data_IF_881776204489
#
_entry.id   IF_881776204489
#
_cell.length_a   1.000
_cell.length_b   1.000
_cell.length_c   1.000
_cell.angle_alpha   90.00
_cell.angle_beta   90.00
_cell.angle_gamma   90.00
#
_symmetry.space_group_name_H-M   'P 1'
#
loop_
_entity.id
_entity.type
_entity.pdbx_description
1 polymer ?
#
# COMPACT_ATOMS: atom_id res chain seq x y z
N UNK A 1 83.34 -53.17 76.76
CA UNK A 1 83.48 -53.60 75.02
C UNK A 1 82.71 -54.85 75.38
N UNK A 2 81.47 -55.54 74.29
CA UNK A 2 80.57 -56.46 74.40
C UNK A 2 81.44 -57.12 73.20
N UNK A 3 81.73 -58.63 73.76
CA UNK A 3 82.03 -59.63 73.08
C UNK A 3 81.44 -59.82 71.69
N UNK A 4 82.56 -60.06 70.56
CA UNK A 4 81.56 -60.05 69.19
C UNK A 4 81.11 -61.37 68.39
N UNK A 5 80.43 -61.54 68.87
CA UNK A 5 79.55 -63.09 68.80
C UNK A 5 79.80 -63.49 67.10
N UNK A 6 81.17 -64.28 67.02
CA UNK A 6 81.19 -64.91 65.90
C UNK A 6 79.85 -65.64 65.65
N UNK A 7 79.41 -64.97 64.31
CA UNK A 7 78.51 -65.91 63.72
C UNK A 7 79.17 -67.37 62.46
N UNK A 8 79.23 -68.85 63.02
CA UNK A 8 79.87 -69.52 62.72
C UNK A 8 78.58 -69.59 61.01
N UNK A 9 79.07 -69.72 59.95
CA UNK A 9 78.18 -70.39 58.74
C UNK A 9 76.25 -69.76 59.00
N UNK A 10 75.79 -68.54 58.21
CA UNK A 10 74.39 -68.25 57.78
C UNK A 10 73.38 -68.94 57.39
N UNK A 11 74.05 -69.84 56.38
CA UNK A 11 73.00 -71.53 56.46
C UNK A 11 72.80 -72.56 57.04
N UNK A 12 73.29 -72.41 58.10
CA UNK A 12 72.85 -73.54 59.26
C UNK A 12 72.31 -73.10 60.58
N UNK A 13 71.62 -71.79 60.14
CA UNK A 13 70.94 -71.32 61.64
C UNK A 13 69.15 -71.45 61.11
N UNK A 14 68.86 -72.08 62.22
CA UNK A 14 67.08 -72.26 61.94
C UNK A 14 66.43 -70.88 61.44
N UNK A 15 65.06 -70.72 60.78
CA UNK A 15 65.16 -69.90 60.24
C UNK A 15 64.45 -68.84 61.45
N UNK A 16 63.84 -69.36 62.33
CA UNK A 16 63.12 -68.58 63.83
C UNK A 16 64.15 -68.08 64.42
N UNK A 17 65.44 -68.66 64.79
CA UNK A 17 66.73 -68.01 65.11
C UNK A 17 67.08 -66.85 63.90
N UNK A 18 67.15 -66.64 62.44
CA UNK A 18 67.34 -65.98 62.13
C UNK A 18 65.96 -64.71 62.09
N UNK A 19 65.07 -64.35 62.16
CA UNK A 19 63.86 -63.65 62.43
C UNK A 19 64.09 -62.99 63.84
N UNK A 20 64.57 -63.65 64.74
CA UNK A 20 64.61 -63.24 66.27
C UNK A 20 66.15 -62.42 65.76
N UNK A 21 67.02 -62.63 65.42
CA UNK A 21 68.40 -62.16 65.16
C UNK A 21 68.02 -60.91 64.83
N UNK A 22 67.26 -60.62 63.56
CA UNK A 22 66.58 -59.95 62.91
C UNK A 22 65.90 -58.53 63.75
N UNK A 23 64.82 -59.19 64.68
CA UNK A 23 64.58 -58.33 65.67
C UNK A 23 65.01 -57.44 66.31
N UNK A 24 66.06 -58.23 66.90
CA UNK A 24 67.51 -58.09 67.72
C UNK A 24 68.43 -56.78 67.33
N UNK A 25 68.30 -56.93 65.85
CA UNK A 25 69.43 -56.17 65.18
C UNK A 25 68.73 -54.51 64.96
N UNK A 26 66.89 -54.63 64.78
CA UNK A 26 66.55 -53.13 64.95
C UNK A 26 66.30 -52.73 66.13
N UNK A 27 65.96 -53.76 67.05
CA UNK A 27 65.60 -53.06 68.51
C UNK A 27 67.02 -52.41 69.16
N UNK A 28 68.26 -52.83 68.70
CA UNK A 28 69.27 -52.51 68.72
C UNK A 28 69.55 -51.22 68.30
N UNK A 29 69.03 -50.32 67.33
CA UNK A 29 69.34 -49.59 65.99
C UNK A 29 68.25 -48.29 66.94
N UNK A 30 66.99 -48.97 67.45
CA UNK A 30 66.12 -47.86 68.12
C UNK A 30 66.47 -47.41 69.23
N UNK A 31 66.49 -48.54 70.31
CA UNK A 31 66.53 -48.17 72.06
C UNK A 31 68.38 -48.31 72.65
N UNK A 32 68.65 -47.49 73.23
CA UNK A 32 69.89 -47.56 73.66
C UNK A 32 69.95 -48.16 75.62
N UNK A 33 68.78 -47.94 76.18
CA UNK A 33 67.96 -48.41 77.07
C UNK A 33 66.66 -49.40 77.42
N UNK A 34 67.86 -50.83 76.94
CA UNK A 34 67.65 -51.84 78.28
C UNK A 34 66.15 -52.75 77.82
N UNK A 35 65.05 -52.24 77.39
CA UNK A 35 63.93 -53.03 77.54
C UNK A 35 63.34 -53.73 76.72
N UNK A 36 63.03 -53.37 75.35
CA UNK A 36 63.25 -54.27 74.22
C UNK A 36 64.13 -55.28 74.00
N UNK A 37 65.25 -54.61 74.03
CA UNK A 37 66.44 -56.11 73.95
C UNK A 37 66.60 -57.40 74.93
N UNK A 38 66.17 -56.44 76.17
CA UNK A 38 65.82 -57.64 77.26
C UNK A 38 64.67 -58.45 77.13
N UNK A 39 63.71 -58.04 76.35
CA UNK A 39 62.60 -59.01 76.06
C UNK A 39 63.20 -59.95 74.45
N UNK A 40 63.79 -59.47 74.00
CA UNK A 40 64.11 -60.49 72.77
C UNK A 40 65.45 -61.67 73.00
N UNK A 41 66.32 -60.96 74.06
CA UNK A 41 67.52 -61.14 74.88
C UNK A 41 66.98 -62.52 75.21
N UNK A 42 65.88 -62.43 76.30
CA UNK A 42 64.89 -64.00 76.76
C UNK A 42 64.44 -64.47 75.50
N UNK A 43 63.73 -64.12 75.01
CA UNK A 43 63.15 -64.89 73.74
C UNK A 43 64.20 -65.95 73.03
N UNK A 44 65.12 -65.19 72.74
CA UNK A 44 66.48 -65.65 71.99
C UNK A 44 67.22 -67.05 72.88
N UNK A 45 67.16 -66.68 74.44
CA UNK A 45 67.71 -67.84 75.30
C UNK A 45 66.84 -68.64 75.04
N UNK A 46 65.55 -68.38 75.55
CA UNK A 46 64.30 -69.54 75.24
C UNK A 46 64.13 -70.36 74.24
N UNK A 47 64.15 -69.90 73.06
CA UNK A 47 64.14 -70.04 71.43
C UNK A 47 65.70 -71.44 71.57
N UNK A 48 66.98 -71.19 72.33
CA UNK A 48 67.58 -71.87 72.27
C UNK A 48 67.80 -73.12 73.23
N UNK A 49 66.81 -72.94 74.49
CA UNK A 49 67.37 -73.93 75.44
C UNK A 49 66.02 -75.05 75.39
N UNK A 50 65.20 -74.41 74.97
CA UNK A 50 63.88 -75.30 74.60
C UNK A 50 63.93 -76.48 73.65
N UNK A 51 64.31 -77.79 74.35
CA UNK A 51 63.79 -79.77 73.93
C UNK A 51 62.74 -79.34 73.90
N UNK A 52 61.81 -79.83 72.11
CA UNK A 52 60.79 -80.12 72.00
C UNK A 52 59.78 -78.86 71.77
N UNK A 53 60.07 -77.86 71.14
CA UNK A 53 59.16 -76.59 70.22
C UNK A 53 58.41 -77.17 69.45
N UNK A 54 57.23 -77.14 69.57
CA UNK A 54 56.49 -77.25 67.73
C UNK A 54 57.18 -75.63 67.50
N UNK A 55 58.05 -76.03 66.54
CA UNK A 55 58.50 -75.09 65.73
C UNK A 55 57.43 -75.03 64.59
N UNK A 56 57.10 -73.73 64.51
CA UNK A 56 56.29 -73.28 63.51
C UNK A 56 56.86 -73.40 61.99
N UNK A 57 56.23 -74.13 61.56
CA UNK A 57 56.65 -74.66 60.19
C UNK A 57 57.56 -72.74 59.22
N UNK A 58 57.88 -72.30 59.38
CA UNK A 58 58.20 -71.35 58.76
C UNK A 58 59.56 -71.53 57.51
N UNK A 59 58.97 -71.81 56.13
CA UNK A 59 59.62 -71.91 55.34
C UNK A 59 60.92 -70.79 55.10
N UNK A 60 62.22 -71.62 54.99
CA UNK A 60 63.50 -70.75 54.73
C UNK A 60 63.14 -69.56 53.63
N UNK A 61 62.62 -70.15 52.50
CA UNK A 61 62.78 -68.79 51.49
C UNK A 61 61.76 -67.62 52.17
N UNK A 62 60.58 -67.53 52.55
CA UNK A 62 59.77 -66.97 53.03
C UNK A 62 60.42 -66.06 54.42
N UNK A 63 61.48 -66.32 55.24
CA UNK A 63 62.07 -66.13 55.75
C UNK A 63 63.58 -65.08 55.50
N UNK A 64 64.09 -65.54 54.29
CA UNK A 64 64.93 -65.05 53.47
C UNK A 64 64.14 -63.47 52.55
N UNK A 65 62.99 -63.66 52.28
CA UNK A 65 62.05 -63.01 51.32
C UNK A 65 61.80 -62.05 52.45
N UNK A 66 61.61 -62.39 53.50
CA UNK A 66 60.57 -61.36 54.88
C UNK A 66 62.04 -60.59 55.40
N UNK A 67 63.38 -60.50 55.59
CA UNK A 67 64.17 -59.75 56.02
C UNK A 67 64.49 -58.53 54.90
N UNK A 68 64.56 -58.45 53.86
CA UNK A 68 64.70 -57.72 53.04
C UNK A 68 64.12 -56.50 52.64
N UNK A 69 62.34 -57.34 52.93
CA UNK A 69 61.33 -56.46 52.55
C UNK A 69 60.79 -55.90 54.15
N UNK A 70 61.17 -55.97 55.04
CA UNK A 70 60.98 -55.47 56.47
C UNK A 70 62.27 -54.49 56.57
N UNK A 71 63.09 -54.24 55.85
CA UNK A 71 64.52 -53.78 56.27
C UNK A 71 64.20 -52.81 55.18
N UNK A 72 63.67 -52.92 54.17
CA UNK A 72 63.09 -52.15 52.99
C UNK A 72 61.67 -51.01 54.05
N UNK A 73 60.77 -51.59 54.59
CA UNK A 73 59.88 -51.00 55.48
C UNK A 73 60.32 -50.19 56.67
N UNK A 74 61.35 -50.86 57.47
CA UNK A 74 61.86 -49.97 58.45
C UNK A 74 62.47 -48.69 58.38
N UNK A 75 63.66 -48.76 57.29
CA UNK A 75 64.30 -47.94 56.78
C UNK A 75 63.64 -46.40 56.22
N UNK A 76 62.31 -46.86 55.58
CA UNK A 76 61.38 -45.70 55.31
C UNK A 76 60.75 -45.54 56.29
N UNK A 77 60.31 -46.21 56.92
CA UNK A 77 59.44 -45.28 58.50
C UNK A 77 59.91 -44.49 59.36
N UNK A 78 58.79 -43.80 59.94
CA UNK A 78 59.29 -42.71 60.95
C UNK A 78 59.93 -43.48 61.99
N UNK A 79 60.33 -42.90 62.69
CA UNK A 79 61.05 -43.59 64.50
C UNK A 79 59.86 -43.89 65.23
N UNK A 80 58.32 -43.28 65.05
CA UNK A 80 57.18 -44.34 66.03
C UNK A 80 56.88 -45.30 64.61
N UNK A 81 56.68 -45.34 63.80
CA UNK A 81 56.29 -46.43 62.98
C UNK A 81 57.48 -47.63 63.11
N UNK A 82 58.63 -47.40 62.88
CA UNK A 82 59.94 -47.90 62.91
C UNK A 82 59.81 -48.63 64.64
N UNK A 83 59.14 -48.20 65.82
CA UNK A 83 59.02 -48.92 66.99
C UNK A 83 57.59 -49.59 66.73
N UNK A 84 56.28 -49.29 65.69
CA UNK A 84 55.16 -50.03 65.45
C UNK A 84 55.52 -51.24 64.60
N UNK A 85 56.53 -51.26 63.73
CA UNK A 85 57.20 -52.07 62.79
C UNK A 85 57.43 -53.25 63.52
N UNK A 86 58.19 -53.12 64.63
CA UNK A 86 58.89 -53.97 65.44
C UNK A 86 57.87 -54.76 66.42
N UNK A 87 57.17 -53.69 67.37
CA UNK A 87 56.15 -54.07 68.26
C UNK A 87 54.94 -55.72 67.16
N UNK A 88 54.90 -55.09 65.78
CA UNK A 88 54.06 -56.44 65.45
C UNK A 88 54.64 -57.37 64.90
N UNK A 89 56.39 -57.34 64.20
CA UNK A 89 57.17 -58.57 64.08
C UNK A 89 57.56 -59.14 65.38
N UNK A 90 57.34 -58.49 66.78
CA UNK A 90 57.17 -59.25 67.65
C UNK A 90 56.20 -59.91 68.07
N UNK A 91 54.84 -59.37 67.62
CA UNK A 91 53.27 -59.78 68.23
C UNK A 91 53.19 -61.38 66.87
N UNK A 92 53.73 -60.96 65.78
CA UNK A 92 53.46 -62.16 64.81
C UNK A 92 54.61 -63.58 65.32
N UNK A 93 55.62 -63.18 65.82
CA UNK A 93 56.81 -63.89 66.16
C UNK A 93 56.07 -64.74 67.55
N UNK A 94 55.43 -64.01 68.56
CA UNK A 94 54.80 -64.68 70.14
C UNK A 94 53.77 -65.23 69.42
N UNK A 95 53.10 -64.75 68.81
CA UNK A 95 51.62 -65.38 68.16
C UNK A 95 52.05 -67.26 67.74
N UNK A 96 53.01 -66.87 66.44
CA UNK A 96 53.05 -68.10 65.93
C UNK A 96 54.17 -68.71 66.76
N UNK A 97 54.79 -68.66 67.51
CA UNK A 97 55.43 -69.42 68.37
C UNK A 97 55.13 -69.83 70.00
N UNK A 98 53.10 -69.44 70.12
CA UNK A 98 52.95 -69.80 71.14
C UNK A 98 53.47 -69.65 72.27
N UNK A 99 54.26 -68.33 72.33
CA UNK A 99 55.41 -68.41 73.47
C UNK A 99 54.70 -67.71 74.70
N UNK A 100 53.40 -67.48 74.77
CA UNK A 100 52.58 -67.06 75.91
C UNK A 100 52.71 -68.19 76.59
N UNK A 101 53.09 -69.52 76.79
CA UNK A 101 53.63 -70.67 77.36
C UNK A 101 54.56 -70.77 78.32
N UNK A 102 55.54 -69.78 77.65
CA UNK A 102 56.72 -69.82 78.77
C UNK A 102 56.68 -68.17 80.15
N UNK A 103 55.71 -67.94 80.04
CA UNK A 103 55.76 -67.16 81.93
C UNK A 103 55.79 -65.82 81.55
N UNK A 104 56.76 -65.29 79.99
CA UNK A 104 56.82 -63.91 80.14
C UNK A 104 55.46 -63.14 80.27
N UNK A 105 55.86 -62.22 81.20
CA UNK A 105 54.88 -61.11 81.68
C UNK A 105 55.07 -59.81 80.72
N UNK A 106 53.85 -59.70 79.56
CA UNK A 106 54.52 -58.49 78.55
C UNK A 106 53.83 -57.16 79.57
N UNK A 107 53.37 -57.58 80.60
CA UNK A 107 52.97 -56.48 81.78
C UNK A 107 53.76 -55.46 82.46
N UNK A 108 54.75 -56.26 82.28
CA UNK A 108 55.89 -55.40 83.28
C UNK A 108 56.65 -54.60 82.13
N UNK A 109 56.36 -55.02 81.09
CA UNK A 109 57.52 -53.73 79.89
C UNK A 109 56.21 -52.77 79.86
N UNK A 110 57.68 -51.73 79.07
CA UNK A 110 56.32 -50.12 78.77
C UNK A 110 55.43 -50.43 77.37
N UNK A 111 56.22 -51.34 76.37
CA UNK A 111 55.25 -51.65 75.41
C UNK A 111 54.53 -53.27 75.71
N UNK A 112 54.32 -53.84 76.43
CA UNK A 112 53.26 -54.76 77.09
C UNK A 112 51.75 -54.47 76.43
N UNK A 113 51.14 -53.56 76.70
CA UNK A 113 49.83 -53.13 75.68
C UNK A 113 49.79 -53.45 74.53
N UNK A 114 50.54 -52.31 73.68
CA UNK A 114 51.10 -52.64 72.43
C UNK A 114 51.33 -53.73 71.73
N UNK A 115 52.12 -54.72 71.97
CA UNK A 115 52.07 -55.94 71.87
C UNK A 115 51.17 -56.82 72.04
N UNK A 116 49.89 -56.68 72.80
CA UNK A 116 49.24 -57.73 73.24
C UNK A 116 48.29 -57.21 71.54
N UNK A 117 47.93 -55.84 71.35
CA UNK A 117 46.73 -55.62 70.85
C UNK A 117 47.44 -56.28 69.41
N UNK A 118 48.92 -56.24 69.43
CA UNK A 118 49.22 -56.63 67.67
C UNK A 118 48.76 -58.24 67.81
N UNK A 119 49.03 -59.02 68.95
CA UNK A 119 48.84 -60.21 68.97
C UNK A 119 47.47 -60.59 68.57
N UNK A 120 46.60 -59.86 69.05
CA UNK A 120 45.24 -59.88 68.70
C UNK A 120 44.52 -60.07 67.45
N UNK A 121 45.07 -58.66 67.10
CA UNK A 121 45.00 -58.39 65.39
C UNK A 121 45.42 -59.50 64.66
N UNK A 122 46.65 -59.68 64.59
CA UNK A 122 47.52 -60.82 64.12
C UNK A 122 46.49 -62.11 64.02
N UNK A 123 46.17 -62.71 65.09
CA UNK A 123 45.04 -63.84 65.14
C UNK A 123 43.77 -63.58 64.69
N UNK A 124 43.27 -62.27 64.71
CA UNK A 124 41.86 -62.46 63.91
C UNK A 124 42.10 -62.43 62.28
N UNK A 125 42.99 -61.37 62.10
CA UNK A 125 43.22 -61.85 60.69
C UNK A 125 43.50 -63.09 60.27
N UNK A 126 44.67 -63.95 60.42
CA UNK A 126 44.59 -65.60 60.63
C UNK A 126 43.42 -66.26 60.76
N UNK A 127 42.72 -65.86 61.34
CA UNK A 127 41.38 -66.70 61.47
C UNK A 127 40.30 -66.34 60.33
N UNK A 128 40.57 -64.80 59.75
CA UNK A 128 39.68 -64.56 58.63
C UNK A 128 40.18 -65.03 57.78
N UNK A 129 41.31 -65.34 57.26
CA UNK A 129 41.96 -65.79 55.91
C UNK A 129 41.94 -67.60 56.16
N UNK A 130 41.96 -67.93 57.54
CA UNK A 130 41.42 -69.50 57.19
C UNK A 130 39.94 -69.90 57.17
N UNK A 131 38.80 -68.77 57.43
CA UNK A 131 37.55 -68.90 56.97
C UNK A 131 37.24 -68.88 55.44
N UNK A 132 38.25 -67.52 55.07
CA UNK A 132 37.43 -67.58 53.68
C UNK A 132 38.32 -68.23 52.49
N UNK A 133 38.80 -69.88 52.31
CA UNK A 133 39.50 -70.52 51.78
C UNK A 133 38.17 -71.54 51.13
N UNK A 134 37.45 -71.04 51.15
CA UNK A 134 35.92 -72.19 50.91
C UNK A 134 35.36 -71.14 49.81
N UNK A 135 35.24 -69.65 49.82
CA UNK A 135 34.59 -68.62 48.94
C UNK A 135 35.12 -68.39 47.94
N UNK A 136 36.00 -68.81 47.49
CA UNK A 136 36.98 -68.87 46.09
C UNK A 136 36.35 -69.10 44.83
N UNK A 137 35.47 -70.05 45.46
CA UNK A 137 34.63 -71.09 43.85
C UNK A 137 33.46 -70.51 43.40
N UNK A 138 32.99 -70.00 44.61
CA UNK A 138 31.41 -69.34 44.36
C UNK A 138 31.71 -67.79 43.97
N UNK A 139 32.85 -67.12 44.28
CA UNK A 139 33.08 -65.70 44.08
C UNK A 139 33.37 -65.62 42.51
N UNK A 140 34.05 -66.80 42.17
CA UNK A 140 34.52 -66.39 40.37
C UNK A 140 33.28 -66.65 39.59
N UNK A 141 32.48 -67.62 39.92
CA UNK A 141 31.57 -67.21 38.82
C UNK A 141 30.43 -66.51 38.98
N UNK A 142 30.30 -66.02 40.16
CA UNK A 142 29.45 -64.28 39.80
C UNK A 142 30.15 -63.29 39.61
N UNK A 143 31.53 -63.06 39.65
CA UNK A 143 32.40 -62.16 38.81
C UNK A 143 32.86 -61.85 37.76
N UNK A 144 32.33 -63.66 36.81
CA UNK A 144 32.67 -63.56 35.52
C UNK A 144 31.03 -63.58 34.84
N UNK A 145 30.03 -63.57 35.67
CA UNK A 145 28.94 -63.18 35.20
C UNK A 145 28.58 -61.57 35.10
N UNK A 146 29.23 -60.68 36.19
CA UNK A 146 29.22 -59.86 36.60
C UNK A 146 30.24 -59.16 35.32
N UNK A 147 31.25 -59.31 34.82
CA UNK A 147 32.16 -58.90 33.77
C UNK A 147 31.46 -58.66 32.87
N UNK A 148 30.29 -59.77 32.36
CA UNK A 148 29.89 -60.15 30.81
C UNK A 148 28.70 -59.29 30.92
N UNK A 149 28.16 -58.69 31.94
CA UNK A 149 26.94 -57.83 32.44
C UNK A 149 27.62 -56.68 32.01
N UNK A 150 28.35 -56.09 32.44
CA UNK A 150 29.23 -54.96 32.97
C UNK A 150 29.87 -54.19 31.63
N UNK A 151 30.55 -55.33 30.48
CA UNK A 151 31.02 -54.90 29.19
C UNK A 151 29.72 -54.62 28.23
N UNK A 152 28.76 -55.69 28.45
CA UNK A 152 27.47 -55.68 27.28
C UNK A 152 26.68 -54.23 28.12
N UNK A 153 26.65 -53.96 29.37
CA UNK A 153 26.22 -52.72 29.52
C UNK A 153 26.98 -51.42 29.49
N UNK A 154 27.98 -51.65 29.70
CA UNK A 154 28.98 -50.67 28.81
C UNK A 154 29.10 -50.39 27.32
N UNK A 155 29.13 -51.50 26.71
CA UNK A 155 28.86 -51.42 25.28
C UNK A 155 27.66 -50.92 24.64
N UNK A 156 26.52 -51.15 25.32
CA UNK A 156 24.82 -50.21 25.16
C UNK A 156 24.37 -49.18 25.53
N UNK A 157 25.41 -48.74 27.00
CA UNK A 157 25.74 -47.69 26.97
C UNK A 157 26.01 -46.51 26.17
N UNK A 158 27.39 -46.67 25.51
CA UNK A 158 28.03 -46.86 24.49
C UNK A 158 27.57 -46.25 23.24
N UNK A 159 26.32 -47.13 22.86
CA UNK A 159 25.38 -47.01 21.89
C UNK A 159 24.38 -45.84 21.93
N UNK A 160 23.90 -46.04 23.32
CA UNK A 160 23.30 -45.06 23.60
C UNK A 160 23.43 -44.03 23.87
N UNK A 161 24.71 -43.16 24.00
CA UNK A 161 25.08 -42.11 24.45
C UNK A 161 25.80 -41.52 22.95
N UNK A 162 26.21 -42.32 21.87
CA UNK A 162 26.35 -42.12 20.47
C UNK A 162 25.33 -42.11 19.83
N UNK A 163 24.10 -42.69 20.20
CA UNK A 163 23.02 -42.41 20.00
C UNK A 163 22.40 -40.98 20.14
N UNK A 164 21.86 -40.51 21.31
CA UNK A 164 21.95 -39.26 22.20
C UNK A 164 22.91 -38.26 21.53
N UNK A 165 23.71 -38.46 21.25
CA UNK A 165 25.09 -37.95 20.81
C UNK A 165 24.41 -37.12 19.34
N UNK A 166 24.11 -38.15 18.48
CA UNK A 166 23.90 -38.02 17.26
C UNK A 166 22.77 -37.49 17.20
N UNK A 167 21.17 -37.60 17.65
CA UNK A 167 19.89 -36.88 18.24
C UNK A 167 19.99 -35.51 18.19
N UNK A 168 21.62 -35.04 19.50
CA UNK A 168 21.56 -33.82 20.01
C UNK A 168 21.95 -32.79 18.47
N UNK A 169 23.19 -33.40 18.11
CA UNK A 169 23.56 -33.31 16.77
C UNK A 169 22.28 -33.11 15.89
N UNK A 170 21.45 -33.95 15.41
CA UNK A 170 20.66 -33.57 14.93
C UNK A 170 19.49 -32.49 15.04
N UNK A 171 19.36 -32.39 16.19
CA UNK A 171 18.65 -31.55 16.85
C UNK A 171 19.46 -30.07 16.51
N UNK A 172 20.03 -29.90 17.02
CA UNK A 172 20.96 -28.75 17.14
C UNK A 172 20.98 -28.00 15.11
N UNK A 173 21.01 -29.24 14.49
CA UNK A 173 20.98 -28.59 12.91
C UNK A 173 19.65 -28.51 12.83
N UNK A 174 18.61 -29.02 12.98
CA UNK A 174 17.07 -28.91 13.11
C UNK A 174 16.96 -27.41 13.55
N UNK A 175 17.44 -27.01 14.85
CA UNK A 175 17.03 -25.94 15.62
C UNK A 175 17.95 -24.81 14.20
N UNK A 176 19.26 -24.79 13.87
CA UNK A 176 19.90 -24.07 13.36
C UNK A 176 18.95 -23.63 12.28
N UNK A 177 18.58 -25.18 11.50
CA UNK A 177 17.91 -24.45 9.85
C UNK A 177 16.52 -24.02 10.24
N UNK A 178 16.12 -24.49 11.55
CA UNK A 178 14.62 -23.67 11.76
C UNK A 178 15.03 -21.66 12.12
N UNK A 179 15.48 -21.54 12.63
CA UNK A 179 16.17 -20.29 12.71
C UNK A 179 16.42 -19.16 11.65
N UNK A 180 17.24 -20.22 10.83
CA UNK A 180 17.61 -19.39 9.30
C UNK A 180 16.44 -19.35 8.55
N UNK A 181 15.34 -20.28 8.95
CA UNK A 181 13.64 -20.11 7.68
C UNK A 181 13.33 -18.84 8.44
N UNK A 182 13.12 -18.78 9.69
CA UNK A 182 12.77 -17.54 10.64
C UNK A 182 13.22 -16.53 10.23
N UNK A 183 14.10 -16.23 10.42
CA UNK A 183 15.46 -14.98 9.24
C UNK A 183 15.12 -14.33 8.06
N UNK A 184 14.87 -15.64 7.16
CA UNK A 184 14.70 -15.61 6.26
C UNK A 184 13.65 -14.78 5.42
N UNK A 185 12.60 -15.46 6.53
CA UNK A 185 10.94 -15.26 6.15
C UNK A 185 10.69 -13.62 6.66
N UNK A 186 11.51 -13.13 7.66
CA UNK A 186 11.53 -11.54 8.76
C UNK A 186 11.86 -11.07 7.92
N UNK A 187 13.12 -11.27 6.80
CA UNK A 187 13.68 -10.12 5.82
C UNK A 187 12.74 -10.10 4.74
N UNK A 188 12.03 -11.51 4.01
CA UNK A 188 10.77 -11.26 2.55
C UNK A 188 9.46 -10.25 3.71
N UNK A 189 9.25 -10.77 4.29
CA UNK A 189 8.38 -9.79 5.39
C UNK A 189 8.66 -8.60 5.70
N UNK A 190 9.38 -7.97 5.61
CA UNK A 190 10.40 -6.53 5.80
C UNK A 190 10.38 -6.27 4.79
N UNK A 191 10.58 -6.73 3.62
CA UNK A 191 10.66 -6.51 1.88
C UNK A 191 9.20 -6.17 1.18
N UNK A 192 8.12 -6.96 1.78
CA UNK A 192 6.55 -6.99 1.42
C UNK A 192 6.11 -5.47 1.70
N UNK A 193 6.49 -4.92 3.63
CA UNK A 193 6.00 -4.17 3.87
C UNK A 193 6.16 -2.68 3.40
N UNK A 194 7.62 -2.73 2.77
CA UNK A 194 8.54 -1.46 2.17
C UNK A 194 7.61 -1.88 0.97
N UNK A 195 7.24 -2.57 0.23
CA UNK A 195 6.58 -2.83 -1.43
C UNK A 195 5.32 -2.03 -1.03
N UNK A 196 4.40 -2.22 0.14
CA UNK A 196 3.21 -1.92 0.40
C UNK A 196 2.97 -0.89 0.50
N UNK A 197 4.00 0.09 1.62
CA UNK A 197 4.26 1.56 1.72
C UNK A 197 4.05 2.37 0.29
N UNK A 198 5.05 1.78 -0.62
CA UNK A 198 5.49 2.56 -1.64
C UNK A 198 4.16 2.05 -2.72
N UNK A 199 3.62 0.96 -2.49
CA UNK A 199 2.26 1.06 -3.58
C UNK A 199 1.10 2.05 -2.86
N UNK A 200 0.74 2.02 -1.82
CA UNK A 200 -0.14 2.89 -1.24
C UNK A 200 0.12 4.34 -1.25
N UNK A 201 1.32 4.89 -1.14
CA UNK A 201 2.55 5.78 -1.71
C UNK A 201 1.96 6.72 -3.36
N UNK A 202 2.67 5.71 -4.00
CA UNK A 202 1.53 6.03 -5.24
C UNK A 202 0.22 5.92 -5.58
N UNK A 203 -0.48 4.91 -5.10
CA UNK A 203 -2.09 5.38 -5.23
C UNK A 203 -2.50 6.43 -4.53
N UNK A 204 -1.89 6.89 -3.69
CA UNK A 204 -2.39 8.13 -3.12
C UNK A 204 -2.12 9.22 -3.88
N UNK A 205 -0.91 9.17 -4.24
CA UNK A 205 -0.59 10.30 -5.24
C UNK A 205 -1.57 10.25 -6.65
N UNK A 206 -1.47 9.04 -7.48
CA UNK A 206 -2.94 8.54 -8.21
C UNK A 206 -3.84 9.68 -7.59
N UNK A 207 -4.75 8.91 -6.33
CA UNK A 207 -6.05 9.53 -6.15
C UNK A 207 -6.02 10.91 -6.22
N UNK A 208 -4.81 11.80 -5.33
CA UNK A 208 -4.39 13.48 -5.04
C UNK A 208 -4.51 13.57 -6.83
N UNK A 209 -3.78 13.27 -7.82
CA UNK A 209 -4.31 13.70 -9.19
C UNK A 209 -5.25 13.38 -10.12
N UNK A 210 -5.94 12.39 -9.16
CA UNK A 210 -7.29 12.23 -10.03
C UNK A 210 -8.40 13.28 -9.46
N UNK A 211 -8.64 13.48 -8.47
CA UNK A 211 -9.14 14.79 -7.77
C UNK A 211 -8.65 15.93 -8.19
N UNK A 212 -7.60 16.50 -8.37
CA UNK A 212 -6.98 17.88 -9.46
C UNK A 212 -7.53 18.10 -10.22
N UNK A 213 -7.45 16.88 -11.36
CA UNK A 213 -7.77 16.55 -12.49
C UNK A 213 -9.51 16.46 -13.04
N UNK A 214 -10.58 15.87 -11.44
CA UNK A 214 -11.53 16.12 -11.58
C UNK A 214 -12.34 17.64 -11.55
N UNK A 215 -11.42 18.47 -10.41
CA UNK A 215 -11.82 19.44 -10.28
C UNK A 215 -11.59 20.79 -11.23
N UNK A 216 -10.46 20.12 -12.27
CA UNK A 216 -10.14 21.04 -13.51
C UNK A 216 -11.34 20.73 -14.27
N UNK A 217 -11.66 19.88 -14.43
CA UNK A 217 -12.80 19.30 -15.69
C UNK A 217 -13.80 19.80 -15.19
N UNK A 218 -14.44 20.23 -14.40
CA UNK A 218 -15.73 20.62 -13.42
C UNK A 218 -15.35 22.46 -13.66
N UNK A 219 -13.99 22.78 -13.62
CA UNK A 219 -14.11 24.60 -13.70
C UNK A 219 -14.17 24.82 -15.37
N UNK A 220 -13.30 23.60 -16.18
CA UNK A 220 -13.71 23.78 -17.66
C UNK A 220 -15.06 23.38 -18.55
N UNK A 221 -15.60 22.48 -16.95
CA UNK A 221 -17.10 22.03 -17.80
C UNK A 221 -18.51 23.82 -17.52
N UNK A 222 -18.24 24.07 -16.75
CA UNK A 222 -18.51 25.66 -15.99
C UNK A 222 -18.40 26.54 -16.76
N UNK A 223 -17.63 26.62 -17.44
CA UNK A 223 -16.41 27.96 -18.01
C UNK A 223 -17.07 27.39 -19.40
N UNK A 224 -17.45 26.58 -19.81
CA UNK A 224 -17.60 25.81 -20.89
C UNK A 224 -19.22 26.05 -21.39
N UNK A 225 -20.19 25.72 -20.54
CA UNK A 225 -21.38 25.99 -20.37
C UNK A 225 -21.97 27.52 -20.20
N UNK A 226 -21.04 28.17 -19.36
CA UNK A 226 -21.10 29.40 -19.34
C UNK A 226 -21.39 30.33 -20.99
N UNK A 227 -19.62 29.64 -21.70
CA UNK A 227 -19.61 30.48 -23.46
C UNK A 227 -21.05 29.50 -24.10
N UNK A 228 -21.05 28.67 -23.45
CA UNK A 228 -22.02 27.55 -24.47
C UNK A 228 -23.37 28.96 -24.35
N UNK A 229 -23.87 29.33 -23.58
CA UNK A 229 -25.12 30.13 -23.34
C UNK A 229 -24.60 31.35 -23.43
N UNK A 230 -23.62 32.19 -23.44
CA UNK A 230 -23.10 33.69 -23.99
C UNK A 230 -23.51 33.00 -25.55
N UNK A 231 -22.84 31.91 -26.20
CA UNK A 231 -22.79 32.07 -27.69
C UNK A 231 -24.46 31.60 -28.02
N UNK A 232 -25.00 30.69 -27.66
CA UNK A 232 -26.56 30.59 -27.81
C UNK A 232 -26.98 31.75 -28.14
N UNK A 233 -27.05 32.70 -27.24
CA UNK A 233 -27.67 34.28 -26.71
C UNK A 233 -27.07 35.15 -27.73
N UNK A 234 -25.94 35.34 -28.05
CA UNK A 234 -25.66 35.81 -29.36
C UNK A 234 -25.98 35.27 -30.56
N UNK A 235 -26.00 34.01 -31.27
CA UNK A 235 -27.09 33.46 -32.29
C UNK A 235 -28.19 33.82 -32.40
N UNK A 236 -29.22 33.84 -31.43
CA UNK A 236 -30.44 33.94 -30.86
C UNK A 236 -30.77 35.40 -31.14
N UNK A 237 -29.79 36.12 -30.78
CA UNK A 237 -29.78 37.73 -30.70
C UNK A 237 -29.59 38.12 -32.80
N UNK A 238 -28.39 37.57 -33.68
CA UNK A 238 -27.93 38.05 -34.54
C UNK A 238 -29.43 37.02 -35.77
N UNK A 239 -30.05 36.18 -35.34
CA UNK A 239 -30.90 35.41 -36.20
C UNK A 239 -32.31 36.27 -36.19
N UNK A 240 -32.78 37.02 -35.05
CA UNK A 240 -33.92 37.34 -34.67
C UNK A 240 -33.52 38.72 -35.60
N UNK A 241 -32.37 39.53 -35.88
CA UNK A 241 -31.39 40.65 -36.22
C UNK A 241 -31.87 40.43 -38.29
N UNK A 242 -31.24 39.25 -38.29
CA UNK A 242 -31.31 38.85 -39.80
C UNK A 242 -32.60 38.70 -40.26
N UNK A 243 -33.43 38.52 -39.56
CA UNK A 243 -34.69 37.99 -40.11
C UNK A 243 -35.88 39.17 -40.07
N UNK A 244 -35.54 40.42 -39.30
CA UNK A 244 -35.64 41.59 -39.80
C UNK A 244 -35.19 42.42 -40.92
N UNK A 245 -33.79 41.94 -41.03
CA UNK A 245 -33.30 42.71 -42.58
C UNK A 245 -34.05 42.46 -43.56
N UNK A 246 -34.11 41.00 -43.52
CA UNK A 246 -34.37 39.67 -44.68
C UNK A 246 -36.31 40.29 -44.88
N UNK A 247 -36.70 41.00 -43.72
CA UNK A 247 -38.08 41.23 -44.22
C UNK A 247 -38.07 42.82 -44.85
N UNK A 248 -37.57 43.57 -44.36
CA UNK A 248 -37.51 44.91 -44.91
C UNK A 248 -37.04 45.01 -46.39
N UNK A 249 -35.55 43.65 -46.56
CA UNK A 249 -35.54 44.23 -48.15
C UNK A 249 -36.27 43.65 -48.95
N UNK A 250 -36.99 42.25 -48.24
CA UNK A 250 -38.43 41.57 -49.24
C UNK A 250 -39.31 42.89 -49.26
N UNK A 251 -39.48 44.13 -48.67
CA UNK A 251 -40.45 44.91 -48.52
C UNK A 251 -39.99 46.15 -49.63
N UNK A 252 -38.69 46.11 -49.67
CA UNK A 252 -38.34 46.88 -50.92
C UNK A 252 -38.18 46.40 -52.11
N UNK A 253 -37.46 45.09 -52.28
CA UNK A 253 -37.87 44.38 -53.55
C UNK A 253 -39.30 44.70 -54.07
N UNK A 254 -40.63 44.16 -53.25
CA UNK A 254 -42.04 44.59 -53.50
C UNK A 254 -42.29 45.85 -53.83
N UNK A 255 -41.92 46.61 -53.68
CA UNK A 255 -42.41 48.19 -53.75
C UNK A 255 -41.28 48.62 -54.79
N UNK A 256 -39.99 48.25 -54.90
CA UNK A 256 -39.70 48.18 -56.57
C UNK A 256 -40.73 47.68 -57.24
N UNK A 257 -40.91 46.75 -57.05
CA UNK A 257 -41.38 46.11 -58.85
C UNK A 257 -42.58 46.55 -58.67
N UNK A 258 -43.22 47.24 -57.71
CA UNK A 258 -44.48 47.53 -58.37
C UNK A 258 -44.37 49.21 -58.54
N UNK A 259 -43.57 50.03 -58.38
CA UNK A 259 -43.21 51.50 -58.77
C UNK A 259 -42.66 50.93 -60.42
N UNK A 260 -41.90 50.31 -60.60
CA UNK A 260 -41.05 49.77 -61.96
C UNK A 260 -42.91 49.50 -63.02
N UNK A 261 -43.64 48.62 -62.29
CA UNK A 261 -44.98 48.03 -63.22
C UNK A 261 -45.96 49.22 -62.93
N UNK A 262 -46.01 50.14 -61.72
CA UNK A 262 -46.62 51.04 -62.17
C UNK A 262 -46.29 51.76 -63.38
N UNK A 263 -44.86 52.93 -62.98
CA UNK A 263 -43.73 53.55 -64.16
C UNK A 263 -44.44 52.90 -65.80
N UNK A 264 -43.96 51.59 -65.93
CA UNK A 264 -44.81 51.02 -67.01
C UNK A 264 -46.15 51.61 -67.34
N UNK A 265 -46.70 51.13 -66.72
CA UNK A 265 -48.28 51.39 -67.17
C UNK A 265 -49.13 52.88 -67.29
N UNK A 266 -47.76 54.07 -66.47
CA UNK A 266 -48.64 55.05 -66.65
C UNK A 266 -47.24 55.89 -67.83
N UNK A 267 -46.28 55.27 -68.73
CA UNK A 267 -45.68 55.13 -69.96
C UNK A 267 -46.69 54.57 -70.54
N UNK A 268 -47.00 53.49 -70.66
CA UNK A 268 -48.26 52.90 -71.67
C UNK A 268 -49.75 53.87 -72.29
N UNK A 269 -50.21 54.39 -70.77
CA UNK A 269 -51.08 55.61 -71.17
C UNK A 269 -50.51 56.79 -71.69
N UNK A 270 -49.70 57.48 -71.28
CA UNK A 270 -49.41 58.40 -71.74
C UNK A 270 -48.61 58.80 -72.93
N UNK A 271 -47.93 57.33 -73.55
CA UNK A 271 -47.01 57.59 -74.73
C UNK A 271 -47.63 56.39 -75.91
N UNK A 272 -47.85 55.46 -75.29
CA UNK A 272 -48.39 54.31 -76.30
C UNK A 272 -49.77 54.46 -76.91
N UNK A 273 -50.97 54.75 -75.73
CA UNK A 273 -52.12 54.96 -76.24
C UNK A 273 -52.58 56.02 -76.93
N UNK A 274 -51.74 57.30 -76.81
CA UNK A 274 -51.49 58.26 -77.72
C UNK A 274 -50.94 58.13 -79.35
N UNK A 275 -49.93 57.34 -79.05
CA UNK A 275 -49.22 57.29 -80.31
C UNK A 275 -49.86 56.38 -81.34
N UNK A 276 -50.61 54.98 -80.84
CA UNK A 276 -51.60 54.31 -81.68
C UNK A 276 -52.76 55.10 -82.04
N UNK A 277 -53.12 56.08 -81.23
CA UNK A 277 -54.68 56.66 -81.56
C UNK A 277 -54.06 57.64 -83.03
N UNK A 278 -52.58 58.28 -82.61
CA UNK A 278 -52.39 59.02 -83.86
C UNK A 278 -52.22 57.80 -85.10
N UNK A 279 -51.54 56.82 -85.09
CA UNK A 279 -51.62 55.86 -86.05
C UNK A 279 -52.21 55.41 -86.59
N UNK A 280 -54.16 55.31 -86.04
CA UNK A 280 -54.93 54.88 -86.42
C UNK A 280 -56.00 56.12 -86.24
N UNK A 281 -55.59 56.80 -86.69
CA UNK A 281 -56.36 58.32 -86.45
C UNK A 281 -57.34 58.01 -87.52
N UNK A 282 -57.84 57.51 -88.58
CA UNK A 282 -58.92 57.22 -89.89
C UNK A 282 -60.17 56.57 -88.57
N UNK A 283 -59.42 55.37 -88.18
CA UNK A 283 -60.49 54.58 -87.41
C UNK A 283 -60.84 54.88 -85.94
N UNK A 284 -60.14 55.81 -85.39
CA UNK A 284 -60.73 57.27 -83.94
C UNK A 284 -61.91 57.65 -84.86
N UNK A 285 -61.48 58.74 -86.09
CA UNK A 285 -62.28 59.38 -86.54
C UNK A 285 -63.65 58.27 -86.96
N UNK A 286 -63.55 57.54 -87.67
CA UNK A 286 -64.97 56.45 -88.00
C UNK A 286 -65.16 56.16 -86.46
N UNK A 287 -64.78 55.40 -85.54
CA UNK A 287 -65.42 55.56 -84.41
C UNK A 287 -66.30 56.46 -83.75
N UNK A 288 -65.64 57.63 -83.66
CA UNK A 288 -66.41 59.13 -82.85
C UNK A 288 -67.45 59.40 -84.27
N UNK A 289 -67.31 59.14 -85.42
CA UNK A 289 -68.57 59.65 -86.06
C UNK A 289 -69.63 58.39 -86.34
N UNK A 290 -69.24 57.37 -86.08
CA UNK A 290 -70.60 56.79 -85.84
C UNK A 290 -70.96 56.84 -84.20
N UNK A 291 -70.60 56.86 -83.28
CA UNK A 291 -71.28 57.35 -81.85
C UNK A 291 -71.92 58.72 -81.87
N UNK A 292 -71.32 59.61 -82.92
CA UNK A 292 -71.62 61.28 -83.30
C UNK A 292 -72.94 60.65 -84.25
N UNK A 293 -73.05 60.16 -85.09
CA UNK A 293 -74.17 59.71 -85.92
C UNK A 293 -75.70 58.71 -85.19
N UNK A 294 -74.99 57.84 -84.48
CA UNK A 294 -75.81 56.74 -83.37
C UNK A 294 -76.98 57.81 -82.50
N UNK A 295 -76.15 58.91 -81.66
CA UNK A 295 -76.60 60.40 -81.36
C UNK A 295 -78.21 60.64 -81.74
N UNK A 296 -77.79 60.93 -82.96
CA UNK A 296 -79.09 61.18 -83.87
C UNK A 296 -80.36 60.57 -84.51
N UNK A 297 -80.36 59.51 -83.91
CA UNK A 297 -80.94 58.11 -84.38
C UNK A 297 -82.31 58.29 -83.00
N UNK A 298 -83.67 58.74 -84.10
CA UNK A 298 -84.47 59.01 -83.15
C UNK A 298 -84.62 60.59 -83.49
N UNK A 299 -84.05 61.31 -84.46
CA UNK A 299 -84.50 62.58 -84.42
C UNK A 299 -85.05 62.87 -85.38
N UNK A 300 -86.18 62.99 -86.10
CA UNK A 300 -86.28 63.84 -87.36
C UNK A 300 -86.02 65.23 -87.88
N UNK A 301 -85.42 65.48 -88.68
CA UNK A 301 -84.55 66.16 -88.90
C UNK A 301 -85.48 67.02 -89.97
N UNK A 302 -86.66 66.96 -89.88
CA UNK A 302 -87.67 67.90 -90.65
C UNK A 302 -88.49 68.66 -89.58
N UNK A 303 -88.69 68.10 -88.10
CA UNK A 303 -89.43 68.48 -87.26
C UNK A 303 -88.17 69.11 -85.51
N UNK A 304 -87.05 69.58 -85.63
CA UNK A 304 -86.24 69.75 -84.69
C UNK A 304 -86.88 71.20 -84.14
N UNK A 305 -87.33 71.21 -83.01
CA UNK A 305 -87.38 72.74 -82.05
C UNK A 305 -85.67 72.72 -81.75
N UNK A 306 -85.55 73.86 -81.42
CA UNK A 306 -84.08 74.77 -80.71
C UNK A 306 -83.75 74.33 -79.84
N UNK A 307 -84.72 73.97 -78.56
CA UNK A 307 -84.55 73.25 -77.68
C UNK A 307 -83.75 71.73 -77.78
N UNK A 308 -83.53 70.97 -78.88
CA UNK A 308 -83.77 69.15 -79.46
C UNK A 308 -82.44 69.71 -79.88
N UNK A 309 -82.37 70.87 -80.86
CA UNK A 309 -80.88 71.25 -81.53
C UNK A 309 -79.56 71.41 -79.94
N UNK A 310 -80.44 71.98 -79.18
CA UNK A 310 -79.13 72.31 -78.37
C UNK A 310 -78.79 70.90 -77.50
N UNK A 311 -80.13 70.18 -77.15
CA UNK A 311 -79.64 69.36 -76.59
C UNK A 311 -78.94 67.52 -77.15
N UNK A 312 -79.08 67.87 -78.48
CA UNK A 312 -78.31 66.93 -79.00
C UNK A 312 -76.63 67.37 -78.87
N UNK A 313 -76.33 68.51 -79.02
CA UNK A 313 -75.35 69.50 -79.29
C UNK A 313 -74.09 69.13 -77.91
N UNK A 314 -74.89 69.46 -76.76
CA UNK A 314 -75.01 69.05 -75.44
C UNK A 314 -74.48 67.24 -75.03
N UNK A 315 -75.03 66.60 -76.00
CA UNK A 315 -74.93 65.21 -75.73
C UNK A 315 -73.54 64.67 -76.71
N UNK A 316 -73.16 65.96 -77.52
CA UNK A 316 -71.99 65.12 -78.31
C UNK A 316 -70.87 65.37 -77.47
N UNK A 317 -70.91 66.44 -76.90
CA UNK A 317 -69.76 67.00 -75.86
C UNK A 317 -69.65 66.02 -74.72
N UNK A 318 -70.95 66.27 -74.29
CA UNK A 318 -70.95 64.92 -73.09
C UNK A 318 -69.91 63.96 -72.97
N UNK A 319 -70.41 63.01 -74.28
CA UNK A 319 -69.90 62.00 -74.93
C UNK A 319 -68.39 61.67 -74.99
N UNK A 320 -67.95 63.05 -75.81
CA UNK A 320 -66.51 63.02 -75.67
C UNK A 320 -65.80 63.33 -74.76
N UNK A 321 -66.24 63.96 -73.95
CA UNK A 321 -65.73 64.87 -72.69
C UNK A 321 -65.70 64.16 -71.94
N UNK A 322 -66.53 63.13 -71.42
CA UNK A 322 -66.53 61.99 -70.16
C UNK A 322 -65.51 60.75 -70.62
N UNK A 323 -64.98 60.09 -71.54
CA UNK A 323 -64.12 59.59 -71.71
C UNK A 323 -63.16 59.71 -71.29
N UNK A 324 -62.59 61.24 -71.88
CA UNK A 324 -61.69 62.22 -71.66
C UNK A 324 -61.14 62.65 -70.23
N UNK A 325 -62.00 62.88 -69.60
CA UNK A 325 -62.32 62.99 -68.19
C UNK A 325 -61.75 61.94 -67.34
N UNK A 326 -62.42 60.77 -67.76
CA UNK A 326 -62.38 59.32 -67.10
C UNK A 326 -60.81 59.28 -67.33
N UNK A 327 -60.25 59.22 -68.64
CA UNK A 327 -59.02 58.88 -68.71
C UNK A 327 -57.75 59.42 -68.14
N UNK A 328 -58.12 60.79 -67.53
CA UNK A 328 -56.92 62.29 -66.94
C UNK A 328 -57.28 61.63 -65.33
N UNK A 329 -58.46 60.88 -65.34
CA UNK A 329 -59.02 60.50 -63.65
C UNK A 329 -58.14 59.20 -63.18
N UNK A 330 -58.06 58.02 -64.58
CA UNK A 330 -57.13 57.04 -64.03
C UNK A 330 -56.09 57.26 -64.13
N UNK A 331 -55.75 58.09 -64.83
CA UNK A 331 -53.80 59.06 -65.11
C UNK A 331 -53.43 59.20 -63.75
N UNK A 332 -54.22 60.42 -63.21
CA UNK A 332 -54.35 60.91 -61.49
C UNK A 332 -53.98 59.71 -60.76
N UNK A 333 -54.74 58.58 -60.99
CA UNK A 333 -55.33 57.71 -59.52
C UNK A 333 -53.58 56.88 -59.89
N UNK A 334 -53.02 56.27 -61.18
CA UNK A 334 -51.60 55.66 -61.26
C UNK A 334 -50.61 56.62 -60.62
N UNK A 335 -50.40 57.99 -61.27
CA UNK A 335 -49.22 58.65 -60.68
C UNK A 335 -49.31 58.40 -58.98
N UNK A 336 -50.78 59.14 -58.57
CA UNK A 336 -50.83 58.65 -57.20
C UNK A 336 -50.31 57.50 -56.55
N UNK A 337 -50.88 56.01 -57.64
CA UNK A 337 -50.37 55.03 -56.95
C UNK A 337 -48.84 54.89 -56.86
N UNK A 338 -48.62 55.46 -58.09
CA UNK A 338 -46.71 55.02 -58.27
C UNK A 338 -46.14 55.69 -57.41
N UNK A 339 -46.55 57.14 -56.81
CA UNK A 339 -45.81 57.75 -55.73
C UNK A 339 -46.23 57.39 -54.32
N UNK A 340 -46.71 56.55 -54.46
CA UNK A 340 -47.08 55.97 -52.76
C UNK A 340 -46.18 54.86 -52.73
N UNK A 341 -46.06 53.74 -53.81
CA UNK A 341 -44.92 52.92 -54.01
C UNK A 341 -43.78 53.52 -54.19
N UNK A 342 -43.42 54.47 -54.82
CA UNK A 342 -41.69 55.06 -53.97
C UNK A 342 -41.32 55.36 -52.72
N UNK A 343 -42.74 55.91 -52.54
CA UNK A 343 -42.43 56.75 -50.81
C UNK A 343 -42.37 55.06 -49.90
N UNK A 344 -43.13 54.25 -50.03
CA UNK A 344 -43.01 53.27 -49.23
C UNK A 344 -41.50 52.35 -49.78
N UNK A 345 -40.73 52.76 -51.12
CA UNK A 345 -39.30 51.81 -51.32
C UNK A 345 -38.49 52.94 -50.62
N UNK A 346 -38.75 53.84 -50.68
CA UNK A 346 -37.54 54.78 -49.76
C UNK A 346 -37.49 54.93 -48.52
N UNK A 347 -38.93 54.38 -47.80
CA UNK A 347 -39.12 54.34 -46.45
C UNK A 347 -38.30 52.70 -45.83
N UNK A 348 -38.49 51.60 -46.90
CA UNK A 348 -38.21 50.12 -46.88
C UNK A 348 -36.68 50.45 -46.63
N UNK A 349 -36.25 51.37 -47.65
CA UNK A 349 -34.63 50.95 -47.71
C UNK A 349 -33.16 51.57 -46.72
N UNK A 350 -34.49 53.38 -45.88
CA UNK A 350 -33.63 53.83 -44.93
C UNK A 350 -33.89 53.33 -43.55
N UNK A 351 -35.15 52.48 -43.44
CA UNK A 351 -35.15 51.45 -42.37
C UNK A 351 -33.89 49.96 -42.28
N UNK A 352 -34.01 49.75 -43.96
CA UNK A 352 -32.32 48.54 -43.62
C UNK A 352 -31.49 49.75 -43.87
N UNK A 353 -30.86 50.61 -44.21
CA UNK A 353 -29.43 51.38 -44.09
C UNK A 353 -29.42 51.50 -42.37
N UNK A 354 -30.92 51.96 -41.61
CA UNK A 354 -30.61 52.21 -40.75
C UNK A 354 -30.58 51.06 -39.60
N UNK A 355 -30.86 49.93 -39.83
CA UNK A 355 -30.68 48.33 -39.41
C UNK A 355 -29.16 47.99 -40.04
N UNK A 356 -28.45 48.19 -40.71
CA UNK A 356 -27.52 48.13 -41.36
C UNK A 356 -26.29 48.93 -40.40
N UNK A 357 -26.83 49.85 -40.43
CA UNK A 357 -25.60 50.87 -39.34
C UNK A 357 -26.07 50.54 -38.00
N UNK A 358 -27.19 50.25 -37.32
CA UNK A 358 -27.58 49.44 -36.17
C UNK A 358 -26.59 48.04 -35.82
N UNK A 359 -26.75 47.59 -36.58
CA UNK A 359 -25.70 46.47 -36.67
C UNK A 359 -24.28 46.65 -36.44
N UNK A 360 -23.66 47.64 -37.67
CA UNK A 360 -22.41 47.43 -37.26
C UNK A 360 -21.34 48.03 -35.89
N UNK A 361 -22.58 48.75 -35.28
CA UNK A 361 -22.23 49.58 -34.19
C UNK A 361 -22.61 48.76 -33.25
N UNK A 362 -23.65 47.50 -33.36
CA UNK A 362 -23.63 46.21 -31.76
C UNK A 362 -22.04 45.42 -32.12
N UNK A 363 -21.81 45.19 -33.58
CA UNK A 363 -20.38 44.59 -33.79
C UNK A 363 -19.41 44.76 -33.04
N UNK A 364 -19.47 46.14 -33.27
CA UNK A 364 -17.87 46.83 -32.40
C UNK A 364 -17.98 47.39 -30.97
N UNK A 365 -19.53 47.01 -30.24
CA UNK A 365 -20.04 47.19 -29.32
C UNK A 365 -19.19 48.54 -28.83
N UNK A 366 -19.85 49.38 -29.71
CA UNK A 366 -20.09 50.42 -29.76
C UNK A 366 -21.23 51.57 -29.43
N UNK A 367 -22.39 51.12 -29.23
CA UNK A 367 -23.54 51.25 -28.91
C UNK A 367 -24.17 51.20 -27.60
N UNK A 368 -23.82 52.35 -26.80
CA UNK A 368 -24.69 52.47 -25.18
C UNK A 368 -26.19 52.07 -25.18
N UNK A 369 -27.06 51.53 -24.27
CA UNK A 369 -28.48 51.04 -24.42
C UNK A 369 -28.71 52.15 -25.00
N UNK A 370 -28.71 53.42 -24.20
CA UNK A 370 -29.31 54.66 -24.74
C UNK A 370 -29.59 54.75 -26.26
N UNK A 371 -28.29 54.78 -27.08
CA UNK A 371 -28.23 54.13 -28.30
C UNK A 371 -29.07 53.23 -29.47
N UNK A 372 -29.06 52.25 -28.69
CA UNK A 372 -29.94 51.19 -29.39
C UNK A 372 -31.41 51.81 -28.61
N UNK A 373 -31.81 51.89 -27.54
CA UNK A 373 -33.36 52.47 -27.85
C UNK A 373 -33.70 53.91 -28.62
N UNK A 374 -32.78 54.19 -28.88
CA UNK A 374 -32.73 56.16 -29.51
C UNK A 374 -33.04 55.29 -31.34
N UNK A 375 -32.37 54.36 -31.69
CA UNK A 375 -32.27 53.44 -33.14
C UNK A 375 -33.44 52.92 -33.45
N UNK A 376 -33.94 52.21 -32.29
CA UNK A 376 -35.25 51.38 -32.36
C UNK A 376 -36.45 51.91 -32.18
N UNK A 377 -36.26 53.36 -31.77
CA UNK A 377 -37.57 53.75 -31.39
C UNK A 377 -37.52 54.89 -33.13
N UNK A 378 -36.56 55.16 -33.65
CA UNK A 378 -36.49 55.67 -35.22
C UNK A 378 -36.33 54.54 -36.21
N UNK A 379 -36.89 53.22 -36.05
CA UNK A 379 -36.61 52.09 -36.33
C UNK A 379 -38.18 51.97 -36.85
N UNK A 380 -38.93 51.99 -35.66
CA UNK A 380 -40.60 52.36 -35.41
C UNK A 380 -41.95 53.23 -35.88
N UNK A 381 -41.06 54.11 -35.91
CA UNK A 381 -41.97 55.16 -36.00
C UNK A 381 -42.75 55.12 -37.25
N UNK A 382 -43.56 55.58 -37.41
CA UNK A 382 -44.86 55.14 -38.57
C UNK A 382 -44.14 56.78 -39.62
N UNK A 383 -44.70 56.07 -40.67
CA UNK A 383 -43.81 56.63 -42.15
C UNK A 383 -43.96 57.69 -41.96
N UNK A 384 -43.29 59.23 -42.40
CA UNK A 384 -43.56 60.41 -42.35
C UNK A 384 -45.01 60.61 -43.51
N UNK A 385 -46.00 61.25 -43.27
CA UNK A 385 -47.63 61.02 -44.20
C UNK A 385 -48.09 59.64 -44.02
N UNK A 386 -47.84 59.06 -43.11
CA UNK A 386 -49.11 57.90 -42.42
C UNK A 386 -49.80 57.95 -41.04
N UNK A 387 -49.07 59.01 -40.42
CA UNK A 387 -49.83 60.11 -39.25
C UNK A 387 -51.04 60.17 -40.34
N UNK A 388 -52.08 59.67 -39.77
CA UNK A 388 -53.52 60.20 -40.61
C UNK A 388 -53.50 61.41 -40.24
N UNK A 389 -53.96 62.39 -40.74
CA UNK A 389 -55.01 63.48 -40.65
C UNK A 389 -55.75 62.78 -39.65
N UNK A 390 -55.17 62.60 -38.12
CA UNK A 390 -56.35 62.83 -37.51
C UNK A 390 -57.26 63.84 -37.36
N UNK A 391 -58.13 64.13 -38.15
CA UNK A 391 -59.09 64.71 -37.84
C UNK A 391 -59.51 64.37 -36.54
N UNK A 392 -58.67 65.71 -35.64
CA UNK A 392 -59.26 65.53 -34.49
C UNK A 392 -60.69 65.70 -34.18
N UNK A 393 -61.30 64.53 -33.51
CA UNK A 393 -62.78 64.41 -33.68
C UNK A 393 -63.53 65.49 -33.22
N UNK A 394 -63.79 66.24 -34.06
CA UNK A 394 -64.35 67.60 -34.29
C UNK A 394 -64.72 67.98 -33.38
N UNK A 395 -63.68 68.68 -32.49
CA UNK A 395 -64.43 69.41 -30.96
C UNK A 395 -65.16 69.47 -30.43
N UNK A 396 -66.35 68.82 -30.00
CA UNK A 396 -67.36 68.45 -29.82
C UNK A 396 -68.21 69.91 -29.29
N UNK A 397 -67.39 71.06 -28.36
CA UNK A 397 -67.59 72.14 -27.88
C UNK A 397 -67.32 73.14 -28.66
N UNK A 398 -66.69 73.08 -30.18
CA UNK A 398 -66.61 73.77 -31.43
C UNK A 398 -68.56 74.19 -32.06
N UNK A 399 -68.64 72.94 -32.02
CA UNK A 399 -69.99 72.61 -33.00
C UNK A 399 -71.15 73.26 -31.84
N UNK A 400 -70.93 72.61 -30.45
CA UNK A 400 -72.00 72.92 -29.53
C UNK A 400 -71.66 75.00 -29.30
N UNK A 401 -70.25 75.52 -29.33
CA UNK A 401 -70.43 76.89 -29.37
C UNK A 401 -70.54 77.74 -30.58
N UNK A 402 -70.71 77.14 -31.50
CA UNK A 402 -71.26 77.52 -32.70
C UNK A 402 -73.20 77.12 -32.76
N UNK A 403 -73.81 76.44 -32.14
CA UNK A 403 -75.12 76.06 -32.21
C UNK A 403 -75.81 77.22 -30.82
N UNK A 404 -74.66 77.77 -29.71
CA UNK A 404 -75.53 78.38 -29.36
C UNK A 404 -75.20 79.63 -29.39
N UNK A 405 -73.96 80.15 -30.34
CA UNK A 405 -74.04 81.62 -30.88
C UNK A 405 -75.03 81.68 -31.79
N UNK A 406 -76.21 80.98 -32.29
CA UNK A 406 -77.29 81.29 -33.76
C UNK A 406 -78.62 81.23 -32.60
N UNK A 407 -78.49 80.98 -32.22
CA UNK A 407 -80.64 81.19 -31.39
C UNK A 407 -80.15 82.65 -30.15
#
# INVERSE_FOLDING_TARGET
MPDEIIIQDPQATPPLVQIITIAIRYVSRIEKEGDLAGLLGTLQRSTLKGGKMMRPQLNVDNVRDFGPRFESAFDHASPEEQVELIISLIAALVAETKYHAFGIKFADTRFGIPIQAEIASYEAWKTAKSRFSGFDKAVSRVLEQQAQQVEKFSADSAHVLQAASNEVIELQSRTADAIKRISDEETRFSASLDSYGNAIGMAKRQSDQAAEASQKAAEIASTAEGNISAFKSAVLEATKIDTARKLWDRRATINAIAFWCSAAVICAFLIVIPVVALYHLDQVLAILGHVMQTTLIGFNAATLSPAALTAIAINRVVVVTVPIALYFWIVRLLVRYNMRAQMLLDDARQRHTMLDTYFHLIEKDAATKTDRALVLNALFRPTPGQQSEAVEPPNFTELLEKAVSKG
#
